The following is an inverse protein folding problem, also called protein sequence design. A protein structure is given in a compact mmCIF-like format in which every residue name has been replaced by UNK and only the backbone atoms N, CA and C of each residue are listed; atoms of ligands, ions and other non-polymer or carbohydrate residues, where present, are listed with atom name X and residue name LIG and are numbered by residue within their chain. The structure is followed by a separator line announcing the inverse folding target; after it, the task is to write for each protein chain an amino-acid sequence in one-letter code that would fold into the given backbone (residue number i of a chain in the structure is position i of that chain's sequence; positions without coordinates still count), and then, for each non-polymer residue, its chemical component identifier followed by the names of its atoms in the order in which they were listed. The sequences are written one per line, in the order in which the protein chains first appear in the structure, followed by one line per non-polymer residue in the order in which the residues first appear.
data_IF_418287375623
#
_entry.id   IF_418287375623
#
_cell.length_a   1.000
_cell.length_b   1.000
_cell.length_c   1.000
_cell.angle_alpha   90.00
_cell.angle_beta   90.00
_cell.angle_gamma   90.00
#
_symmetry.space_group_name_H-M   'P 1'
#
loop_
_entity.id
_entity.type
_entity.pdbx_description
1 polymer ?
#
# COMPACT_ATOMS: atom_id res chain seq x y z
N UNK A 1 1.87 -6.97 -22.44
CA UNK A 1 1.13 -5.87 -21.19
C UNK A 1 1.62 -4.55 -20.87
N UNK A 2 2.46 -4.77 -19.70
CA UNK A 2 3.44 -3.59 -19.22
C UNK A 2 4.47 -3.43 -20.14
N UNK A 3 4.89 -3.75 -21.31
CA UNK A 3 6.01 -3.02 -21.65
C UNK A 3 5.41 -2.11 -22.86
N UNK A 4 4.47 -2.31 -23.37
CA UNK A 4 3.61 -1.76 -24.55
C UNK A 4 3.23 -0.56 -23.76
N UNK A 5 2.34 -0.13 -22.28
CA UNK A 5 2.26 1.06 -21.70
C UNK A 5 3.20 1.88 -20.84
N UNK A 6 3.95 1.02 -20.56
CA UNK A 6 5.82 1.56 -20.37
C UNK A 6 5.94 2.35 -21.32
N UNK A 7 5.99 2.14 -22.75
CA UNK A 7 6.71 2.87 -23.87
C UNK A 7 6.06 3.85 -24.52
N UNK A 8 4.13 3.24 -23.98
CA UNK A 8 3.43 4.79 -24.64
C UNK A 8 3.57 5.81 -23.26
N UNK A 9 3.95 5.39 -22.14
CA UNK A 9 4.09 6.25 -20.74
C UNK A 9 5.07 6.76 -20.92
N UNK A 10 6.62 5.90 -21.59
CA UNK A 10 7.50 7.29 -21.49
C UNK A 10 7.74 8.06 -23.02
N UNK A 11 7.05 7.94 -23.56
CA UNK A 11 6.48 8.36 -24.75
C UNK A 11 5.19 9.81 -24.49
N UNK A 12 5.20 10.07 -23.73
CA UNK A 12 4.35 10.66 -23.49
C UNK A 12 2.58 10.81 -23.86
N UNK A 13 2.19 9.57 -24.34
CA UNK A 13 1.31 9.06 -25.00
C UNK A 13 0.07 8.63 -23.95
N UNK A 14 0.20 9.04 -22.99
CA UNK A 14 -0.87 8.88 -21.56
C UNK A 14 -2.04 8.83 -21.96
N UNK A 15 -2.90 9.02 -23.14
CA UNK A 15 -4.19 8.82 -23.73
C UNK A 15 -4.44 7.45 -24.30
N UNK A 16 -2.71 6.78 -24.77
CA UNK A 16 -3.12 5.37 -25.31
C UNK A 16 -2.86 4.74 -24.26
N UNK A 17 -2.48 5.04 -23.36
CA UNK A 17 -2.29 4.06 -22.48
C UNK A 17 -3.68 3.91 -21.64
N UNK A 18 -4.42 5.25 -21.33
CA UNK A 18 -5.80 5.16 -20.48
C UNK A 18 -6.64 4.70 -21.08
N UNK A 19 -6.81 4.86 -23.02
CA UNK A 19 -8.30 3.92 -23.35
C UNK A 19 -8.22 2.47 -23.16
N UNK A 20 -7.30 1.58 -23.02
CA UNK A 20 -7.16 0.45 -23.19
C UNK A 20 -7.58 -0.04 -22.01
N UNK A 21 -6.83 0.93 -20.87
CA UNK A 21 -7.03 0.56 -19.34
C UNK A 21 -8.75 1.10 -18.69
N UNK A 22 -9.59 1.89 -19.30
CA UNK A 22 -10.72 2.17 -18.72
C UNK A 22 -11.34 1.47 -19.38
N UNK A 23 -11.25 1.41 -21.20
CA UNK A 23 -12.27 -0.15 -21.37
C UNK A 23 -12.13 -0.87 -20.74
N UNK A 24 -11.07 -1.85 -20.49
CA UNK A 24 -11.08 -3.04 -19.88
C UNK A 24 -11.04 -2.73 -18.86
N UNK A 25 -11.14 -2.05 -17.53
CA UNK A 25 -11.12 -1.96 -16.33
C UNK A 25 -12.84 -1.92 -16.01
N UNK A 26 -13.42 -1.42 -17.28
CA UNK A 26 -15.08 -0.85 -17.33
C UNK A 26 -15.42 -1.99 -17.20
N UNK A 27 -15.56 -2.83 -18.40
CA UNK A 27 -15.77 -4.17 -19.19
C UNK A 27 -15.64 -5.20 -18.05
N UNK A 28 -14.37 -5.31 -17.46
CA UNK A 28 -14.26 -6.81 -16.06
C UNK A 28 -15.07 -5.92 -15.36
N UNK A 29 -15.34 -4.63 -14.37
CA UNK A 29 -15.91 -4.56 -13.35
C UNK A 29 -17.58 -4.75 -13.74
N UNK A 30 -17.90 -4.30 -15.12
CA UNK A 30 -19.58 -4.71 -15.33
C UNK A 30 -19.26 -5.99 -15.50
N UNK A 31 -18.45 -7.40 -15.70
CA UNK A 31 -18.83 -8.59 -16.01
C UNK A 31 -18.70 -9.26 -14.46
N UNK A 32 -17.59 -8.49 -13.83
CA UNK A 32 -17.84 -8.99 -12.31
C UNK A 32 -19.14 -8.93 -11.48
N UNK A 33 -19.51 -7.43 -11.48
CA UNK A 33 -20.85 -7.18 -10.80
C UNK A 33 -21.70 -7.90 -11.41
N UNK A 34 -22.16 -8.40 -12.63
CA UNK A 34 -23.48 -8.90 -13.26
C UNK A 34 -23.33 -10.46 -12.89
N UNK A 35 -22.06 -11.37 -12.39
CA UNK A 35 -21.50 -12.64 -12.03
C UNK A 35 -21.43 -12.76 -10.68
N UNK A 36 -21.20 -11.28 -9.87
CA UNK A 36 -21.63 -11.52 -8.64
C UNK A 36 -23.11 -11.22 -7.87
N UNK A 37 -23.81 -11.09 -8.80
CA UNK A 37 -25.37 -10.44 -8.81
C UNK A 37 -26.10 -12.00 -9.01
N UNK A 38 -25.82 -12.92 -10.15
CA UNK A 38 -26.73 -13.88 -10.28
C UNK A 38 -26.02 -14.99 -9.50
N UNK A 39 -25.32 -14.61 -8.53
CA UNK A 39 -24.67 -15.89 -7.11
C UNK A 39 -23.81 -16.71 -7.69
N UNK A 40 -22.56 -16.42 -9.14
CA UNK A 40 -22.04 -17.20 -9.86
C UNK A 40 -20.85 -17.36 -9.26
N UNK A 41 -20.46 -18.86 -8.57
CA UNK A 41 -19.41 -18.95 -7.78
C UNK A 41 -18.25 -19.00 -8.21
N UNK A 42 -17.06 -18.40 -7.42
CA UNK A 42 -15.37 -18.13 -7.53
C UNK A 42 -14.50 -17.98 -8.59
N UNK A 43 -15.09 -18.88 -9.32
CA UNK A 43 -14.53 -19.40 -11.05
C UNK A 43 -14.87 -18.46 -12.28
N UNK A 44 -16.38 -18.06 -12.01
CA UNK A 44 -16.62 -16.41 -13.02
C UNK A 44 -16.13 -15.50 -12.47
N UNK A 45 -15.93 -14.83 -11.31
CA UNK A 45 -15.38 -13.94 -11.23
C UNK A 45 -13.87 -14.12 -11.84
N UNK A 46 -13.17 -14.82 -11.95
CA UNK A 46 -12.17 -15.04 -12.28
C UNK A 46 -12.03 -14.92 -13.95
N UNK A 47 -13.02 -15.60 -14.30
CA UNK A 47 -13.13 -15.37 -15.83
C UNK A 47 -13.36 -14.30 -16.50
N UNK A 48 -14.04 -13.48 -15.39
CA UNK A 48 -14.14 -12.22 -15.71
C UNK A 48 -13.15 -11.19 -15.95
N UNK A 49 -12.43 -11.28 -15.10
CA UNK A 49 -11.01 -10.78 -14.73
C UNK A 49 -9.97 -10.87 -15.87
N UNK A 50 -10.18 -12.03 -16.34
CA UNK A 50 -9.33 -12.79 -17.76
C UNK A 50 -9.50 -12.50 -18.95
N UNK A 51 -10.76 -11.96 -18.92
CA UNK A 51 -11.41 -11.23 -20.37
C UNK A 51 -11.37 -9.68 -19.99
N UNK A 52 -11.12 -9.13 -19.62
CA UNK A 52 -10.38 -7.91 -18.84
C UNK A 52 -9.21 -7.79 -19.74
N UNK A 53 -8.38 -8.68 -19.07
CA UNK A 53 -6.92 -8.39 -19.52
C UNK A 53 -6.50 -8.96 -20.87
N UNK A 54 -7.19 -9.74 -21.67
CA UNK A 54 -7.46 -9.86 -23.15
C UNK A 54 -7.52 -8.80 -23.72
N UNK A 55 -8.88 -7.80 -23.44
CA UNK A 55 -8.87 -6.80 -24.06
C UNK A 55 -8.18 -5.57 -24.22
N UNK A 56 -7.31 -5.75 -23.03
CA UNK A 56 -6.42 -4.75 -22.57
C UNK A 56 -5.14 -5.19 -23.05
N UNK A 57 -5.14 -5.65 -23.71
CA UNK A 57 -3.68 -6.85 -24.58
C UNK A 57 -4.04 -6.70 -26.10
N UNK A 58 -5.35 -7.09 -26.29
CA UNK A 58 -5.77 -6.70 -27.82
C UNK A 58 -5.70 -5.61 -27.99
N UNK A 59 -6.72 -4.25 -27.62
CA UNK A 59 -6.03 -2.61 -27.68
C UNK A 59 -5.15 -2.13 -27.71
N UNK A 60 -4.25 -2.84 -26.70
CA UNK A 60 -2.60 -2.19 -26.29
C UNK A 60 -2.06 -2.44 -27.79
N UNK A 61 -1.94 -3.30 -28.43
CA UNK A 61 -1.67 -4.18 -29.65
C UNK A 61 -1.61 -3.80 -30.78
N UNK A 62 -3.37 -3.31 -31.05
CA UNK A 62 -3.89 -2.56 -32.37
C UNK A 62 -3.18 -1.23 -32.13
N UNK A 63 -2.64 -0.48 -30.80
CA UNK A 63 -2.28 0.83 -31.11
C UNK A 63 -1.06 0.85 -31.24
N UNK A 64 -0.04 -0.21 -30.69
CA UNK A 64 1.07 -0.79 -31.21
C UNK A 64 1.61 -0.97 -32.88
N UNK A 65 0.73 -1.11 -33.29
CA UNK A 65 0.87 -1.21 -34.82
C UNK A 65 1.82 -0.66 -35.96
N UNK A 66 1.46 0.45 -35.39
CA UNK A 66 2.31 1.76 -35.91
C UNK A 66 3.36 1.84 -35.46
N UNK A 67 4.05 0.94 -34.49
CA UNK A 67 5.56 1.85 -34.07
C UNK A 67 6.75 0.66 -34.57
N UNK A 68 7.63 1.49 -34.79
CA UNK A 68 8.70 0.57 -35.76
C UNK A 68 9.65 -0.34 -34.86
N UNK A 69 9.07 -1.37 -35.27
CA UNK A 69 9.56 -2.58 -34.03
C UNK A 69 10.95 -3.24 -34.40
N UNK A 70 12.17 -2.96 -34.11
CA UNK A 70 13.61 -2.78 -34.75
C UNK A 70 14.05 -4.84 -33.89
N UNK A 71 15.13 -4.95 -34.53
CA UNK A 71 15.34 -6.59 -33.67
C UNK A 71 16.40 -5.43 -32.37
N UNK A 72 16.40 -6.33 -31.82
CA UNK A 72 16.58 -6.19 -30.37
C UNK A 72 17.94 -6.24 -30.45
N UNK A 73 18.81 -4.59 -30.02
CA UNK A 73 20.24 -4.77 -30.30
C UNK A 73 20.89 -5.15 -28.37
N UNK A 74 21.79 -5.64 -28.92
CA UNK A 74 22.24 -6.52 -27.59
C UNK A 74 23.32 -5.74 -26.55
N UNK A 75 23.51 -3.80 -26.96
CA UNK A 75 24.29 -3.17 -26.16
C UNK A 75 23.10 -2.56 -25.12
N UNK A 76 21.61 -2.38 -26.10
CA UNK A 76 20.16 -2.01 -25.50
C UNK A 76 19.86 -2.96 -24.80
N UNK A 77 19.40 -3.95 -25.17
CA UNK A 77 19.28 -5.01 -23.66
C UNK A 77 20.32 -4.98 -22.59
N UNK A 78 21.38 -5.02 -22.53
CA UNK A 78 22.42 -4.98 -21.55
C UNK A 78 22.30 -3.55 -20.86
N UNK A 79 21.93 -2.15 -21.19
CA UNK A 79 22.18 -1.18 -20.72
C UNK A 79 20.48 -1.34 -19.98
N UNK A 80 19.53 -1.61 -20.28
CA UNK A 80 18.12 -1.81 -19.86
C UNK A 80 18.22 -2.98 -18.63
N UNK A 81 19.06 -3.92 -18.90
CA UNK A 81 19.22 -5.03 -17.91
C UNK A 81 19.77 -4.44 -16.43
N UNK A 82 20.82 -3.99 -16.45
CA UNK A 82 21.47 -3.20 -15.62
C UNK A 82 20.39 -1.88 -15.00
N UNK A 83 20.01 -1.41 -15.56
CA UNK A 83 18.69 -0.42 -14.45
C UNK A 83 17.48 -1.52 -14.58
N UNK A 84 17.24 -2.07 -14.92
CA UNK A 84 15.58 -2.88 -15.08
C UNK A 84 16.18 -3.72 -13.72
N UNK A 85 16.55 -4.36 -13.64
CA UNK A 85 17.22 -5.64 -12.44
C UNK A 85 17.28 -5.33 -11.28
N UNK A 86 17.79 -3.92 -11.09
CA UNK A 86 17.69 -3.23 -9.71
C UNK A 86 16.20 -2.59 -8.88
N UNK A 87 15.72 -1.76 -10.04
CA UNK A 87 14.39 -1.28 -9.90
C UNK A 87 13.22 -2.57 -9.69
N UNK A 88 13.36 -4.04 -10.32
CA UNK A 88 12.47 -4.84 -10.23
C UNK A 88 12.54 -5.27 -9.04
N UNK A 89 14.24 -5.32 -8.48
CA UNK A 89 13.86 -5.98 -7.22
C UNK A 89 13.85 -5.21 -6.12
N UNK A 90 14.40 -3.42 -6.56
CA UNK A 90 13.79 -2.39 -5.29
C UNK A 90 11.79 -2.69 -5.06
N UNK A 91 11.19 -3.25 -6.37
CA UNK A 91 9.88 -3.42 -6.56
C UNK A 91 9.33 -3.88 -5.92
N UNK A 92 9.53 -5.52 -5.89
CA UNK A 92 9.74 -7.02 -5.22
C UNK A 92 9.90 -5.89 -3.32
N UNK A 93 11.01 -5.84 -2.86
CA UNK A 93 11.11 -5.39 -1.71
C UNK A 93 10.31 -4.39 -1.62
N UNK A 94 9.65 -3.42 -1.84
CA UNK A 94 8.64 -2.57 -1.68
C UNK A 94 7.51 -3.65 -1.38
N UNK A 95 7.15 -4.28 -2.09
CA UNK A 95 5.30 -5.17 -2.11
C UNK A 95 6.16 -6.28 -1.34
N UNK A 96 6.85 -6.96 -0.99
CA UNK A 96 6.98 -7.71 0.24
C UNK A 96 6.71 -6.82 1.56
N UNK A 97 7.37 -5.78 1.70
CA UNK A 97 7.85 -4.90 2.83
C UNK A 97 5.78 -4.51 3.21
N UNK A 98 5.54 -4.36 2.22
CA UNK A 98 4.07 -4.30 2.14
C UNK A 98 2.39 -5.20 2.76
N UNK A 99 3.49 -6.70 2.51
CA UNK A 99 2.62 -7.40 2.65
C UNK A 99 3.43 -8.60 3.72
N UNK A 100 4.51 -8.67 3.84
CA UNK A 100 5.15 -9.18 5.60
C UNK A 100 4.25 -8.89 6.85
N UNK A 101 3.45 -8.06 6.68
CA UNK A 101 2.55 -8.33 7.99
C UNK A 101 1.83 -9.64 7.98
N UNK A 102 1.26 -9.21 6.29
CA UNK A 102 0.02 -10.37 5.94
C UNK A 102 0.49 -11.74 6.28
N UNK A 103 1.60 -11.86 5.83
CA UNK A 103 2.05 -13.30 5.74
C UNK A 103 2.40 -13.60 7.16
N UNK A 104 3.01 -12.63 7.60
CA UNK A 104 3.40 -13.55 9.22
C UNK A 104 1.87 -13.67 10.36
N UNK A 105 0.90 -12.46 9.67
CA UNK A 105 -0.58 -13.10 10.55
C UNK A 105 -1.47 -14.33 9.87
N UNK A 106 -1.15 -13.99 8.69
CA UNK A 106 -1.43 -15.79 8.02
C UNK A 106 -0.89 -17.59 8.18
N UNK A 107 0.22 -17.01 8.55
CA UNK A 107 1.16 -18.00 8.78
C UNK A 107 0.59 -18.79 10.17
N UNK A 108 0.63 -17.41 11.14
CA UNK A 108 0.36 -17.62 12.94
C UNK A 108 -1.24 -17.54 13.18
N UNK A 109 -2.21 -16.91 12.69
CA UNK A 109 -3.71 -16.88 12.98
C UNK A 109 -4.41 -17.78 11.77
N UNK A 110 -5.25 -18.25 12.52
CA UNK A 110 -6.53 -19.21 11.88
C UNK A 110 -7.16 -18.15 10.65
N UNK A 111 -8.24 -19.06 9.72
CA UNK A 111 -8.41 -18.21 8.74
C UNK A 111 -8.89 -17.07 8.87
N UNK A 112 -10.29 -17.39 10.05
CA UNK A 112 -10.91 -16.50 10.82
C UNK A 112 -10.72 -15.65 10.86
N UNK A 113 -9.28 -15.71 12.28
CA UNK A 113 -8.63 -14.16 12.49
C UNK A 113 -8.07 -13.47 11.94
N UNK A 114 -7.68 -13.67 10.65
CA UNK A 114 -7.39 -13.30 9.35
C UNK A 114 -7.70 -12.72 8.61
N UNK A 115 -9.09 -13.04 8.27
CA UNK A 115 -10.27 -12.50 8.07
C UNK A 115 -10.68 -11.00 8.69
N UNK A 116 -11.07 -11.73 10.29
CA UNK A 116 -11.40 -10.11 10.86
C UNK A 116 -10.21 -8.83 10.68
N UNK A 117 -9.13 -9.05 10.92
CA UNK A 117 -7.72 -8.32 10.68
C UNK A 117 -8.08 -7.61 9.39
N UNK A 118 -8.28 -8.40 8.65
CA UNK A 118 -7.95 -7.52 6.67
C UNK A 118 -9.39 -6.82 6.91
N UNK A 119 -10.36 -7.35 7.73
CA UNK A 119 -12.08 -6.70 7.29
C UNK A 119 -11.85 -4.96 8.09
N UNK A 120 -11.03 -5.37 9.37
CA UNK A 120 -11.28 -3.71 10.14
C UNK A 120 -9.84 -2.57 9.38
N UNK A 121 -8.75 -3.95 8.59
CA UNK A 121 -8.05 -3.29 8.88
C UNK A 121 -8.16 -2.39 7.03
N UNK A 122 -9.26 -2.57 6.86
CA UNK A 122 -9.54 -1.15 5.66
C UNK A 122 -9.81 -0.33 5.97
N UNK A 123 -10.94 -0.03 7.46
CA UNK A 123 -11.69 1.08 8.00
C UNK A 123 -9.63 2.07 8.55
N UNK A 124 -8.87 1.57 8.95
CA UNK A 124 -8.00 2.03 9.69
C UNK A 124 -7.10 2.44 8.65
N UNK A 125 -7.17 2.05 6.85
CA UNK A 125 -6.31 2.70 5.96
C UNK A 125 -6.68 3.60 5.69
N UNK A 126 -8.53 4.15 5.73
CA UNK A 126 -8.96 5.62 5.46
C UNK A 126 -8.30 6.78 6.04
N UNK A 127 -8.34 6.41 7.30
CA UNK A 127 -7.55 7.43 8.68
C UNK A 127 -6.16 7.91 7.82
N UNK A 128 -5.06 7.16 6.94
CA UNK A 128 -4.29 7.33 6.65
C UNK A 128 -4.11 8.14 5.11
N UNK A 129 -5.41 8.30 4.62
CA UNK A 129 -5.89 8.76 3.29
C UNK A 129 -5.21 10.24 3.58
N UNK A 130 -5.77 11.00 4.69
CA UNK A 130 -5.28 12.68 5.15
C UNK A 130 -4.03 13.10 4.71
N UNK A 131 -3.00 11.50 5.09
CA UNK A 131 -1.79 12.05 5.61
C UNK A 131 -0.92 12.04 3.83
N UNK A 132 -2.14 11.52 2.95
CA UNK A 132 -1.62 12.09 1.51
C UNK A 132 -2.17 12.92 0.44
N UNK A 133 -2.64 13.57 1.08
CA UNK A 133 -2.99 14.57 0.46
C UNK A 133 -1.98 16.15 1.24
N UNK A 134 -1.80 16.01 2.63
CA UNK A 134 -0.55 16.48 3.08
C UNK A 134 0.88 16.74 2.29
N UNK A 135 0.71 15.16 1.88
CA UNK A 135 2.32 14.72 1.27
C UNK A 135 2.57 15.54 -0.08
N UNK A 136 1.68 15.57 -0.83
CA UNK A 136 1.24 15.97 -2.30
C UNK A 136 1.78 17.54 -1.87
N UNK A 137 1.27 18.40 -1.00
CA UNK A 137 1.62 19.35 -1.14
C UNK A 137 2.71 19.71 -0.11
N UNK A 138 3.04 18.85 0.72
CA UNK A 138 4.57 19.47 1.55
C UNK A 138 5.67 18.88 0.57
N UNK A 139 5.69 18.05 0.38
CA UNK A 139 6.92 17.72 -0.84
C UNK A 139 7.65 18.82 -1.45
N UNK A 140 6.76 19.61 -2.68
CA UNK A 140 7.21 20.80 -3.74
C UNK A 140 8.12 22.04 -2.44
N UNK A 141 7.16 22.23 -1.72
CA UNK A 141 7.12 23.34 -0.67
C UNK A 141 8.66 22.96 -0.15
N UNK A 142 8.50 21.83 0.49
CA UNK A 142 9.86 21.95 1.23
C UNK A 142 11.29 21.58 0.42
N UNK A 143 11.22 20.86 -0.58
CA UNK A 143 12.41 21.47 -1.83
C UNK A 143 12.70 22.27 -1.95
N UNK A 144 11.39 23.10 -2.75
CA UNK A 144 11.98 24.66 -2.83
C UNK A 144 12.69 25.41 -1.89
N UNK A 145 11.57 25.49 -0.27
CA UNK A 145 13.05 26.06 0.86
C UNK A 145 14.43 25.47 0.77
N UNK A 146 14.64 23.85 0.74
CA UNK A 146 16.07 23.35 0.75
C UNK A 146 16.60 23.98 -0.49
N UNK A 147 16.08 24.04 -1.88
CA UNK A 147 17.01 24.77 -2.79
C UNK A 147 17.37 26.41 -2.33
N UNK A 148 16.90 26.66 -1.61
CA UNK A 148 17.05 28.15 -1.29
C UNK A 148 17.51 28.12 0.00
N UNK A 149 18.37 27.20 0.76
CA UNK A 149 19.15 27.12 1.90
C UNK A 149 18.44 27.73 3.00
N UNK A 150 16.64 27.52 3.35
CA UNK A 150 16.36 28.14 4.51
C UNK A 150 15.76 27.13 5.28
N UNK A 151 16.25 26.30 6.25
CA UNK A 151 16.04 25.37 6.59
C UNK A 151 15.28 25.60 8.01
N UNK A 152 14.92 26.93 8.88
CA UNK A 152 14.13 27.36 9.70
C UNK A 152 12.95 27.14 9.08
N UNK A 153 12.64 28.06 7.91
CA UNK A 153 11.24 27.19 7.50
C UNK A 153 10.88 26.61 6.88
N UNK A 154 11.87 25.32 7.10
CA UNK A 154 11.56 24.13 6.72
C UNK A 154 11.45 23.42 8.05
N UNK A 155 11.87 23.63 9.11
CA UNK A 155 11.03 23.62 10.57
C UNK A 155 9.83 23.85 10.57
N UNK A 156 9.54 25.10 10.72
CA UNK A 156 8.48 25.74 10.99
C UNK A 156 7.65 25.10 9.65
N UNK A 157 7.40 24.99 8.71
CA UNK A 157 6.45 24.28 7.54
C UNK A 157 5.84 23.22 8.57
N UNK A 158 7.05 21.85 8.81
CA UNK A 158 6.59 20.75 9.47
C UNK A 158 6.08 20.85 11.00
N UNK A 159 6.33 21.38 11.37
CA UNK A 159 5.77 22.07 12.76
C UNK A 159 4.08 22.83 12.51
N UNK A 160 4.14 22.89 11.40
CA UNK A 160 2.53 23.86 11.39
C UNK A 160 2.25 22.48 10.42
N UNK A 161 2.36 21.52 9.72
CA UNK A 161 1.45 20.65 9.18
C UNK A 161 1.66 19.62 10.38
N UNK A 162 2.40 19.09 11.23
CA UNK A 162 2.15 18.34 11.95
C UNK A 162 1.02 18.63 12.83
N UNK A 163 1.25 19.91 13.59
CA UNK A 163 -0.35 20.23 14.11
C UNK A 163 -1.27 19.88 13.81
N UNK A 164 -1.95 20.98 12.27
CA UNK A 164 -2.85 20.85 11.44
C UNK A 164 -3.15 19.16 11.29
N UNK A 165 -2.58 18.44 10.71
CA UNK A 165 -2.52 17.03 11.16
C UNK A 165 -3.31 16.72 12.03
N UNK A 166 -2.63 16.60 12.80
CA UNK A 166 -2.84 16.38 14.34
C UNK A 166 -4.10 16.92 14.68
N UNK A 167 -4.45 17.86 14.77
CA UNK A 167 -5.80 18.26 14.91
C UNK A 167 -6.67 17.86 14.65
N UNK A 168 -6.71 16.95 13.18
CA UNK A 168 -7.76 16.90 12.34
C UNK A 168 -7.88 14.87 12.57
N UNK A 169 -6.83 14.33 12.53
CA UNK A 169 -6.53 13.24 12.76
C UNK A 169 -6.95 12.53 13.84
N UNK A 170 -6.59 13.18 14.64
CA UNK A 170 -6.65 12.68 16.83
C UNK A 170 -7.92 12.96 16.74
N UNK A 171 -8.85 13.80 16.30
CA UNK A 171 -10.74 13.42 17.05
C UNK A 171 -11.24 12.09 16.19
N UNK A 172 -10.42 12.07 14.63
CA UNK A 172 -11.15 10.88 14.17
C UNK A 172 -10.65 9.82 14.38
N UNK A 173 -9.38 9.74 14.90
CA UNK A 173 -9.07 8.50 15.69
C UNK A 173 -9.63 8.34 16.91
N UNK A 174 -9.72 8.96 17.92
CA UNK A 174 -10.77 9.13 19.09
C UNK A 174 -12.19 8.86 18.93
N UNK A 175 -12.69 8.92 17.78
CA UNK A 175 -14.08 8.77 17.58
C UNK A 175 -14.05 7.61 17.01
N UNK A 176 -12.89 6.86 16.55
CA UNK A 176 -12.70 5.72 15.93
C UNK A 176 -12.74 4.71 17.33
N UNK A 177 -11.99 5.06 17.99
CA UNK A 177 -12.25 4.24 19.17
C UNK A 177 -12.96 3.86 19.81
N UNK A 178 -13.79 5.14 20.23
CA UNK A 178 -14.85 4.97 21.41
C UNK A 178 -16.05 4.48 20.25
N UNK A 179 -16.03 4.20 19.20
CA UNK A 179 -17.37 4.13 18.25
C UNK A 179 -16.52 2.47 17.44
N UNK A 180 -15.74 1.87 17.71
CA UNK A 180 -15.55 0.71 17.12
C UNK A 180 -16.65 -0.22 16.84
N UNK A 181 -17.45 -0.61 17.83
CA UNK A 181 -18.29 -1.62 17.75
C UNK A 181 -18.93 -1.38 16.53
N UNK A 182 -19.94 -0.21 16.78
CA UNK A 182 -20.67 0.98 15.81
C UNK A 182 -20.73 0.65 14.12
N UNK A 183 -18.97 1.16 14.56
CA UNK A 183 -18.40 1.35 13.23
C UNK A 183 -18.73 -0.05 12.48
N UNK A 184 -17.79 -1.03 13.21
CA UNK A 184 -17.40 -2.06 12.42
C UNK A 184 -19.04 -2.98 11.67
N UNK A 185 -20.50 -2.68 12.87
CA UNK A 185 -21.26 -3.15 12.47
C UNK A 185 -22.40 -2.42 11.31
N UNK A 186 -21.56 -0.98 11.55
CA UNK A 186 -22.76 -0.41 9.93
C UNK A 186 -21.84 -0.67 8.68
N UNK A 187 -20.65 -0.98 8.62
CA UNK A 187 -19.40 -0.44 7.60
C UNK A 187 -19.59 -2.07 7.12
N UNK A 188 -19.25 -3.22 7.88
CA UNK A 188 -19.14 -4.69 7.82
C UNK A 188 -19.63 -5.13 7.74
N UNK A 189 -20.30 -5.53 9.82
CA UNK A 189 -21.28 -6.60 9.69
C UNK A 189 -21.23 -6.79 11.10
N UNK A 190 -21.75 -7.64 11.80
CA UNK A 190 -21.92 -7.49 13.45
C UNK A 190 -21.23 -9.06 13.62
N UNK A 191 -20.88 -9.70 12.47
CA UNK A 191 -19.75 -10.81 12.67
C UNK A 191 -18.54 -10.43 12.96
N UNK A 192 -18.14 -9.41 12.48
CA UNK A 192 -16.75 -8.99 13.09
C UNK A 192 -16.58 -8.09 14.25
N UNK A 193 -17.60 -8.13 14.66
CA UNK A 193 -17.85 -7.26 16.26
C UNK A 193 -16.97 -7.72 17.07
N UNK A 194 -15.90 -9.26 17.36
CA UNK A 194 -14.67 -9.31 17.39
C UNK A 194 -13.12 -8.71 17.45
N UNK A 195 -13.32 -7.81 15.94
CA UNK A 195 -12.50 -7.06 15.73
C UNK A 195 -12.42 -5.84 16.38
N UNK A 196 -13.22 -5.37 17.52
CA UNK A 196 -13.55 -3.58 17.97
C UNK A 196 -12.06 -3.63 18.43
N UNK A 197 -10.99 -4.53 19.12
CA UNK A 197 -9.83 -4.18 19.86
C UNK A 197 -9.11 -4.06 18.73
N UNK A 198 -9.28 -5.31 17.87
CA UNK A 198 -7.84 -4.65 16.25
C UNK A 198 -8.32 -3.53 16.00
N UNK A 199 -9.34 -2.70 15.53
CA UNK A 199 -9.67 -1.47 15.23
C UNK A 199 -9.03 -0.55 15.91
N UNK A 200 -9.12 -0.56 17.14
CA UNK A 200 -8.75 0.34 18.28
C UNK A 200 -6.98 0.55 17.94
N UNK A 201 -6.15 -0.81 18.00
CA UNK A 201 -5.11 -0.65 18.20
C UNK A 201 -4.39 0.02 16.17
N UNK A 202 -5.26 -0.77 15.52
CA UNK A 202 -4.80 -0.11 14.12
C UNK A 202 -5.30 1.54 14.09
N UNK A 203 -6.39 2.20 14.92
CA UNK A 203 -6.27 3.47 14.77
C UNK A 203 -5.64 4.12 14.96
N UNK A 204 -4.83 3.36 16.73
CA UNK A 204 -3.73 4.26 17.13
C UNK A 204 -2.15 3.90 16.38
N UNK A 205 -1.96 2.89 15.74
CA UNK A 205 -1.25 3.06 14.80
C UNK A 205 -0.94 4.05 13.35
N UNK A 206 -1.90 4.28 12.98
CA UNK A 206 -2.28 5.06 12.04
C UNK A 206 -2.22 6.38 12.24
N UNK A 207 -2.78 6.87 13.52
CA UNK A 207 -2.18 7.83 14.21
C UNK A 207 -0.72 8.52 14.15
N UNK A 208 -0.04 7.54 14.63
CA UNK A 208 1.77 7.49 15.26
C UNK A 208 1.87 7.69 14.08
N UNK A 209 1.73 6.66 12.60
CA UNK A 209 2.04 6.86 11.32
C UNK A 209 2.16 8.06 11.01
N UNK A 210 0.37 8.84 10.72
CA UNK A 210 0.03 9.98 10.17
C UNK A 210 0.55 11.12 10.38
N UNK A 211 1.21 11.30 12.33
CA UNK A 211 1.50 12.43 12.38
C UNK A 211 3.49 12.56 12.45
N UNK A 212 3.88 11.21 12.05
CA UNK A 212 5.46 11.12 11.76
C UNK A 212 5.41 11.39 10.13
N UNK A 213 4.13 11.75 9.45
CA UNK A 213 4.51 11.45 8.37
C UNK A 213 5.00 13.32 7.58
N UNK A 214 4.67 14.02 8.34
CA UNK A 214 5.75 15.55 8.09
C UNK A 214 6.90 15.39 7.39
N UNK A 215 7.60 14.77 9.02
CA UNK A 215 9.08 14.31 9.29
C UNK A 215 9.74 13.87 8.49
N UNK A 216 9.14 12.72 7.82
CA UNK A 216 9.58 11.45 6.64
C UNK A 216 9.90 12.30 5.23
N UNK A 217 8.94 12.91 5.42
CA UNK A 217 8.39 14.30 3.72
C UNK A 217 9.70 15.03 3.70
N UNK A 218 9.85 15.62 5.12
CA UNK A 218 11.32 16.92 5.62
C UNK A 218 12.35 16.03 5.08
N UNK A 219 12.62 15.04 5.17
CA UNK A 219 13.99 14.68 4.77
C UNK A 219 14.06 13.95 3.61
N UNK A 220 13.01 13.55 2.64
CA UNK A 220 12.75 13.65 1.62
C UNK A 220 12.96 14.07 0.64
N UNK A 221 11.99 15.76 1.13
CA UNK A 221 12.03 16.81 0.36
C UNK A 221 13.48 17.64 0.59
N UNK A 222 14.59 17.16 1.53
CA UNK A 222 15.70 18.16 1.38
C UNK A 222 17.15 16.91 1.50
N UNK A 223 16.57 15.89 0.28
CA UNK A 223 17.61 15.87 -0.87
C UNK A 223 18.14 15.02 0.61
N UNK A 224 17.77 14.38 1.78
CA UNK A 224 18.37 13.41 2.53
C UNK A 224 17.22 11.84 2.67
N UNK A 225 17.17 11.39 1.56
CA UNK A 225 16.43 10.03 1.32
C UNK A 225 16.97 8.75 2.29
N UNK A 226 18.79 8.80 2.34
CA UNK A 226 19.13 7.69 3.08
C UNK A 226 18.88 7.56 4.58
N UNK A 227 18.42 9.02 5.34
CA UNK A 227 17.96 8.95 6.60
C UNK A 227 16.80 8.27 6.86
N UNK A 228 15.57 8.51 5.52
CA UNK A 228 14.50 8.43 5.53
C UNK A 228 14.37 6.68 5.52
N UNK A 229 15.21 5.99 4.81
CA UNK A 229 15.53 4.59 4.20
C UNK A 229 16.02 4.22 5.38
N UNK A 230 16.97 4.69 6.61
CA UNK A 230 17.85 3.97 7.84
C UNK A 230 16.61 4.36 8.95
N UNK A 231 15.94 5.18 8.67
CA UNK A 231 14.56 4.79 10.25
C UNK A 231 13.77 4.00 9.56
N UNK A 232 13.15 3.60 8.24
CA UNK A 232 12.55 2.38 7.63
C UNK A 232 13.15 1.15 8.04
N UNK A 233 13.96 0.89 8.00
CA UNK A 233 14.88 0.13 7.80
C UNK A 233 14.99 -0.72 9.57
N UNK A 234 15.47 0.43 10.29
CA UNK A 234 15.10 0.35 11.95
C UNK A 234 13.45 0.23 12.26
N UNK A 235 12.58 0.56 11.70
CA UNK A 235 11.36 0.50 11.97
C UNK A 235 10.90 -0.97 11.71
N UNK A 236 11.33 -1.08 10.19
CA UNK A 236 10.76 -2.05 10.12
C UNK A 236 11.56 -3.66 10.97
N UNK A 237 13.07 -3.44 11.04
CA UNK A 237 13.62 -4.75 12.03
C UNK A 237 12.99 -4.48 13.42
N UNK A 238 12.90 -3.58 14.39
CA UNK A 238 11.92 -3.00 15.05
C UNK A 238 10.50 -4.11 15.23
N UNK A 239 9.63 -3.44 13.70
CA UNK A 239 8.41 -4.44 13.38
C UNK A 239 8.65 -5.98 13.66
N UNK A 240 9.54 -6.40 13.16
CA UNK A 240 9.70 -7.62 12.94
C UNK A 240 9.95 -8.09 14.21
N UNK A 241 11.12 -7.28 15.03
CA UNK A 241 11.72 -8.14 16.25
C UNK A 241 10.41 -8.14 17.36
N UNK A 242 9.63 -7.11 17.11
CA UNK A 242 8.32 -7.46 17.79
C UNK A 242 7.64 -8.30 17.73
N UNK A 243 6.91 -8.78 16.62
CA UNK A 243 6.37 -9.32 15.58
C UNK A 243 6.84 -10.97 16.47
N UNK A 244 8.44 -11.28 16.26
CA UNK A 244 8.69 -11.91 16.34
C UNK A 244 8.51 -12.51 18.42
N UNK A 245 8.87 -11.40 19.06
CA UNK A 245 8.61 -11.30 20.77
C UNK A 245 7.28 -11.22 21.25
N UNK A 246 5.93 -10.28 20.68
CA UNK A 246 4.61 -10.53 20.85
C UNK A 246 3.88 -12.15 19.86
N UNK A 247 4.03 -12.61 19.24
CA UNK A 247 3.23 -13.46 18.46
C UNK A 247 3.91 -14.87 18.82
N UNK A 248 4.79 -15.09 18.86
CA UNK A 248 5.20 -16.90 18.74
C UNK A 248 4.53 -17.44 19.99
N UNK A 249 3.88 -18.83 20.43
CA UNK A 249 3.71 -19.35 21.49
C UNK A 249 4.25 -20.67 20.53
N UNK A 250 3.76 -21.07 19.13
CA UNK A 250 4.34 -21.98 18.47
C UNK A 250 4.67 -22.02 17.31
N UNK A 251 5.63 -22.42 16.38
CA UNK A 251 5.74 -22.70 14.86
C UNK A 251 5.18 -24.02 14.47
N UNK A 252 3.95 -23.98 14.13
CA UNK A 252 3.82 -25.79 14.14
C UNK A 252 4.38 -25.89 12.48
N UNK A 253 5.27 -25.39 11.58
CA UNK A 253 5.81 -25.80 10.74
C UNK A 253 7.17 -26.16 10.73
N UNK A 254 7.77 -25.86 12.35
CA UNK A 254 9.01 -26.05 12.77
C UNK A 254 9.27 -26.75 13.87
N UNK A 255 8.05 -27.40 14.29
CA UNK A 255 7.97 -27.94 15.63
C UNK A 255 8.34 -27.54 17.00
N UNK A 256 8.69 -25.98 17.15
CA UNK A 256 9.32 -25.68 18.22
C UNK A 256 8.01 -25.07 19.21
N UNK A 257 7.95 -25.40 20.38
CA UNK A 257 6.84 -25.44 21.56
C UNK A 257 7.07 -24.49 22.27
N UNK A 258 8.19 -23.83 22.63
CA UNK A 258 8.94 -23.28 23.46
C UNK A 258 9.76 -21.65 23.29
N UNK A 259 8.98 -21.03 22.47
CA UNK A 259 9.45 -19.51 22.08
C UNK A 259 9.15 -18.42 23.50
N UNK A 260 9.43 -17.68 23.45
CA UNK A 260 9.19 -16.92 24.27
C UNK A 260 8.46 -15.40 24.47
N UNK A 261 7.52 -15.82 23.46
CA UNK A 261 6.13 -14.87 23.43
C UNK A 261 5.22 -15.13 23.98
N UNK A 262 4.39 -13.94 24.95
CA UNK A 262 3.56 -13.60 25.46
C UNK A 262 2.30 -14.38 24.69
N UNK A 263 2.01 -14.72 23.81
CA UNK A 263 0.58 -15.09 22.99
C UNK A 263 -0.44 -13.93 22.61
N UNK A 264 0.36 -12.94 22.49
CA UNK A 264 -0.90 -11.79 21.90
C UNK A 264 -1.79 -12.50 21.16
N UNK A 265 -2.86 -12.56 21.18
CA UNK A 265 -4.31 -12.66 20.70
C UNK A 265 -4.73 -11.37 20.49
N UNK A 266 -5.00 -11.30 19.40
CA UNK A 266 -5.56 -9.98 18.80
C UNK A 266 -4.71 -8.96 19.12
N UNK A 267 -3.29 -8.74 18.56
CA UNK A 267 -3.08 -7.02 18.36
C UNK A 267 -3.33 -6.93 16.72
#
# INVERSE_FOLDING_TARGET
LGVMTATFSGLEQSARVAIPNVIGTSLRSFLFIATALMGWGVIWLARSYLIGITVIALLSLWYFKDYPISKPDKETFNSYKSYAIPVAAASIFVIFKQHLDKIFIGIFWTEHQVGLYFAVQRIAIFIGILAIAVEEMLLPAISKLHASRKNQAIQHLVYDAERYIGMVVVPVVVMTIVWSSEIIEVFISREFLPASTILQLLALAALVRVVNRPWSIALRGSDRPDLTSIVNILAASLSIILMLALVPKRIPHLGLNDLPGMGGEGA
#
